data_IF_398971332769
#
_entry.id   IF_398971332769
#
_cell.length_a   1.000
_cell.length_b   1.000
_cell.length_c   1.000
_cell.angle_alpha   90.00
_cell.angle_beta   90.00
_cell.angle_gamma   90.00
#
_symmetry.space_group_name_H-M   'P 1'
#
loop_
_entity.id
_entity.type
_entity.pdbx_description
1 polymer ?
#
# COMPACT_ATOMS: atom_id res chain seq x y z
N UNK A 1 -28.82 12.89 23.31
CA UNK A 1 -27.61 13.01 23.06
C UNK A 1 -26.33 13.59 24.44
N UNK A 2 -26.74 13.93 25.40
CA UNK A 2 -25.90 13.92 26.43
C UNK A 2 -25.15 12.54 26.85
N UNK A 3 -26.30 11.85 27.20
CA UNK A 3 -26.07 10.26 27.62
C UNK A 3 -25.26 9.41 26.43
N UNK A 4 -25.58 9.57 25.33
CA UNK A 4 -24.64 8.64 24.26
C UNK A 4 -23.13 8.58 24.09
N UNK A 5 -22.96 9.94 23.88
CA UNK A 5 -21.17 10.92 24.85
C UNK A 5 -21.17 10.38 25.70
N UNK A 6 -21.52 10.45 27.05
CA UNK A 6 -21.01 9.75 28.36
C UNK A 6 -20.62 8.33 27.86
N UNK A 7 -21.30 7.78 27.58
CA UNK A 7 -20.99 6.19 26.81
C UNK A 7 -20.50 5.49 26.31
N UNK A 8 -19.90 6.26 25.11
CA UNK A 8 -19.03 6.26 24.16
C UNK A 8 -17.74 6.85 24.87
N UNK A 9 -17.64 8.12 25.83
CA UNK A 9 -15.95 8.03 26.82
C UNK A 9 -15.94 7.30 27.58
N UNK A 10 -16.82 6.57 28.40
CA UNK A 10 -16.06 5.39 29.28
C UNK A 10 -16.15 3.89 28.35
N UNK A 11 -16.61 4.07 26.96
CA UNK A 11 -16.25 2.74 26.34
C UNK A 11 -14.56 3.25 25.78
N UNK A 12 -14.10 4.25 25.29
CA UNK A 12 -12.85 5.08 25.28
C UNK A 12 -12.27 4.54 26.18
N UNK A 13 -12.10 4.56 27.45
CA UNK A 13 -11.72 5.53 28.30
C UNK A 13 -11.40 3.67 29.14
N UNK A 14 -12.30 2.74 29.32
CA UNK A 14 -12.10 1.09 29.41
C UNK A 14 -11.27 0.61 27.93
N UNK A 15 -11.21 0.74 27.11
CA UNK A 15 -10.27 0.41 26.14
C UNK A 15 -9.34 0.83 26.28
N UNK A 16 -9.25 2.16 25.91
CA UNK A 16 -7.55 2.46 26.63
C UNK A 16 -6.65 1.62 27.97
N UNK A 17 -7.84 1.51 28.98
CA UNK A 17 -7.30 0.79 30.45
C UNK A 17 -7.09 -0.46 30.02
N UNK A 18 -7.96 -1.35 29.44
CA UNK A 18 -7.60 -2.48 29.05
C UNK A 18 -6.30 -2.53 27.76
N UNK A 19 -6.37 -1.74 26.55
CA UNK A 19 -5.12 -2.12 25.76
C UNK A 19 -3.75 -1.71 26.61
N UNK A 20 -3.82 -1.07 27.98
CA UNK A 20 -2.38 -0.77 28.85
C UNK A 20 -2.26 -1.44 29.44
N UNK A 21 -3.26 -2.42 30.00
CA UNK A 21 -2.95 -3.44 30.94
C UNK A 21 -2.64 -4.65 29.88
N UNK A 22 -3.30 -5.18 29.04
CA UNK A 22 -2.61 -6.09 28.10
C UNK A 22 -1.67 -5.83 27.39
N UNK A 23 -0.67 -4.61 26.95
CA UNK A 23 0.72 -4.50 27.02
C UNK A 23 1.57 -4.32 28.25
N UNK A 24 0.80 -4.09 29.41
CA UNK A 24 1.68 -4.55 30.54
C UNK A 24 1.85 -5.75 30.99
N UNK A 25 1.15 -6.83 30.94
CA UNK A 25 1.06 -8.59 30.75
C UNK A 25 1.94 -8.92 29.63
N UNK A 26 1.73 -8.52 28.31
CA UNK A 26 2.96 -8.89 27.40
C UNK A 26 4.05 -8.31 28.07
N UNK A 27 4.60 -7.37 28.41
CA UNK A 27 6.05 -7.00 28.84
C UNK A 27 6.22 -7.49 30.17
N UNK A 28 5.43 -8.19 31.04
CA UNK A 28 5.61 -8.80 31.98
C UNK A 28 5.92 -10.32 31.74
N UNK A 29 4.99 -10.74 30.96
CA UNK A 29 5.22 -12.41 30.24
C UNK A 29 7.43 -12.59 29.59
N UNK A 30 7.58 -11.28 29.23
CA UNK A 30 8.77 -11.15 28.43
C UNK A 30 9.64 -11.14 29.49
N UNK A 31 9.69 -10.63 30.66
CA UNK A 31 10.80 -10.54 31.62
C UNK A 31 10.88 -11.87 32.45
N UNK A 32 9.64 -12.54 32.25
CA UNK A 32 9.54 -13.88 33.25
C UNK A 32 10.55 -15.06 32.68
N UNK A 33 11.16 -14.92 31.34
CA UNK A 33 11.48 -16.12 30.86
C UNK A 33 13.24 -16.06 31.15
N UNK A 34 13.69 -15.09 31.89
CA UNK A 34 15.59 -15.45 32.15
C UNK A 34 15.74 -16.20 33.34
N UNK A 35 15.56 -17.14 33.85
CA UNK A 35 15.95 -18.55 34.65
C UNK A 35 15.91 -19.65 33.95
N UNK A 36 17.46 -19.50 34.59
CA UNK A 36 18.33 -21.44 34.19
C UNK A 36 18.51 -21.73 32.63
N UNK A 37 19.72 -22.04 31.93
CA UNK A 37 20.49 -22.76 32.83
C UNK A 37 21.95 -22.54 32.56
N UNK A 38 22.73 -22.23 33.77
CA UNK A 38 24.08 -22.45 34.40
C UNK A 38 24.65 -24.34 34.70
N UNK A 39 25.48 -24.97 33.74
CA UNK A 39 25.49 -25.87 33.94
C UNK A 39 27.13 -26.16 33.38
N UNK A 40 27.98 -25.92 33.37
CA UNK A 40 29.19 -26.40 33.84
C UNK A 40 29.63 -27.48 32.86
N UNK A 41 30.99 -27.35 32.60
CA UNK A 41 31.97 -28.12 31.60
C UNK A 41 32.13 -29.08 32.53
N UNK A 42 32.83 -30.18 31.09
CA UNK A 42 33.42 -31.22 31.49
C UNK A 42 33.41 -31.70 30.20
N UNK A 43 33.64 -32.48 29.50
CA UNK A 43 35.38 -32.59 29.41
C UNK A 43 36.28 -33.00 28.10
N UNK A 44 37.80 -32.99 28.49
CA UNK A 44 38.66 -33.18 26.96
C UNK A 44 38.76 -34.47 26.03
N UNK A 45 39.46 -33.66 25.17
CA UNK A 45 40.05 -35.15 24.24
C UNK A 45 39.63 -35.79 22.95
N UNK A 46 40.09 -36.69 22.18
CA UNK A 46 41.42 -35.82 21.35
C UNK A 46 41.11 -36.34 20.31
N UNK A 47 41.39 -35.86 18.65
CA UNK A 47 42.39 -36.66 17.62
C UNK A 47 42.31 -35.81 16.53
N UNK A 48 43.73 -35.31 15.88
CA UNK A 48 44.29 -34.58 14.93
C UNK A 48 43.43 -35.35 13.32
N UNK A 49 43.22 -34.64 12.57
CA UNK A 49 43.60 -35.48 11.31
C UNK A 49 44.36 -33.94 10.12
N UNK A 50 45.43 -33.48 9.62
CA UNK A 50 45.76 -32.77 8.98
C UNK A 50 45.83 -33.95 7.89
N UNK A 51 44.91 -33.76 6.75
CA UNK A 51 45.96 -33.33 5.13
C UNK A 51 46.09 -32.03 4.20
N UNK A 52 46.45 -31.82 3.32
CA UNK A 52 46.29 -30.51 2.36
C UNK A 52 46.04 -31.21 0.82
N UNK A 53 45.83 -29.95 0.56
CA UNK A 53 45.40 -30.12 -1.36
C UNK A 53 44.49 -29.51 -2.01
N UNK A 54 44.66 -28.38 -2.47
CA UNK A 54 45.04 -27.58 -3.63
C UNK A 54 44.99 -28.43 -4.95
N UNK A 55 44.92 -27.94 -5.48
CA UNK A 55 44.60 -28.22 -7.31
C UNK A 55 42.99 -27.03 -7.54
N UNK A 56 43.81 -25.91 -8.11
CA UNK A 56 44.43 -25.11 -9.18
C UNK A 56 43.44 -26.27 -10.94
N UNK A 57 43.51 -25.58 -11.66
CA UNK A 57 43.17 -25.91 -12.93
C UNK A 57 42.91 -24.79 -14.10
N UNK A 58 43.60 -23.80 -13.76
CA UNK A 58 44.13 -22.63 -14.91
C UNK A 58 43.89 -23.06 -16.17
N UNK A 59 43.03 -23.29 -17.19
CA UNK A 59 43.44 -23.39 -18.72
C UNK A 59 43.90 -22.12 -19.48
N UNK A 60 44.52 -21.54 -19.36
CA UNK A 60 45.13 -20.53 -20.25
C UNK A 60 45.51 -20.63 -21.90
N UNK A 61 44.40 -20.23 -22.43
CA UNK A 61 44.73 -19.78 -23.99
C UNK A 61 45.27 -18.51 -24.12
N UNK A 62 46.55 -17.93 -24.47
CA UNK A 62 46.87 -16.60 -24.89
C UNK A 62 47.29 -17.03 -26.31
N UNK A 63 46.76 -15.85 -27.40
CA UNK A 63 47.64 -15.49 -28.38
C UNK A 63 47.18 -13.91 -28.75
N UNK A 64 47.93 -13.14 -28.21
CA UNK A 64 48.26 -11.66 -29.06
C UNK A 64 47.52 -11.62 -30.01
N UNK A 65 47.02 -10.09 -30.65
CA UNK A 65 48.25 -8.68 -31.51
C UNK A 65 47.66 -7.66 -31.54
N UNK A 66 48.37 -6.58 -31.08
CA UNK A 66 47.77 -5.44 -30.72
C UNK A 66 47.98 -4.50 -32.35
N UNK A 67 47.49 -3.18 -32.51
CA UNK A 67 46.72 -2.37 -33.11
C UNK A 67 46.78 -1.51 -34.38
N UNK A 68 46.05 -0.63 -34.87
CA UNK A 68 46.02 0.56 -35.61
C UNK A 68 45.02 1.05 -36.09
N UNK A 69 44.50 2.35 -35.83
CA UNK A 69 43.79 3.36 -36.92
C UNK A 69 43.45 3.40 -37.97
N UNK A 70 41.79 3.60 -38.02
CA UNK A 70 41.68 5.40 -37.94
C UNK A 70 40.65 5.97 -38.11
N UNK A 71 40.35 7.02 -37.61
CA UNK A 71 39.22 8.03 -37.88
C UNK A 71 39.24 9.35 -38.64
N UNK A 72 38.57 9.65 -39.38
CA UNK A 72 37.52 11.04 -39.35
C UNK A 72 36.40 11.23 -40.04
N UNK A 73 36.06 11.96 -39.51
CA UNK A 73 35.67 13.45 -39.81
C UNK A 73 34.21 13.51 -40.82
N UNK A 74 33.15 14.59 -40.24
CA UNK A 74 32.40 15.73 -39.92
C UNK A 74 32.49 16.65 -41.00
N UNK A 75 31.33 17.35 -40.96
CA UNK A 75 31.03 18.64 -41.82
C UNK A 75 29.53 18.36 -42.29
N UNK A 76 28.57 18.88 -42.57
CA UNK A 76 28.31 19.99 -41.96
C UNK A 76 26.98 20.30 -43.07
N UNK A 77 26.04 20.99 -42.50
CA UNK A 77 24.89 21.94 -43.15
C UNK A 77 24.64 22.46 -44.30
N UNK A 78 23.71 22.30 -44.64
CA UNK A 78 23.05 24.28 -45.41
C UNK A 78 21.24 23.82 -45.27
N UNK A 79 20.78 25.04 -44.74
CA UNK A 79 18.94 25.38 -45.26
C UNK A 79 18.91 26.10 -46.89
N UNK A 80 17.64 25.63 -47.22
CA UNK A 80 17.52 27.05 -48.07
C UNK A 80 16.04 26.70 -48.30
N UNK A 81 15.15 27.69 -48.44
CA UNK A 81 13.53 27.77 -48.78
C UNK A 81 13.30 27.85 -50.22
N UNK A 82 12.10 27.48 -50.93
CA UNK A 82 11.16 29.32 -51.14
C UNK A 82 9.63 28.24 -51.69
N UNK A 83 8.50 28.45 -51.25
CA UNK A 83 7.41 28.71 -52.05
C UNK A 83 6.81 28.03 -53.31
N UNK A 84 5.78 27.56 -53.42
CA UNK A 84 4.82 27.84 -54.14
C UNK A 84 3.40 27.27 -53.59
N UNK A 85 2.20 28.50 -54.04
CA UNK A 85 0.98 27.95 -53.88
C UNK A 85 0.02 27.29 -54.40
N UNK A 86 -1.10 26.39 -54.05
CA UNK A 86 -2.21 26.33 -54.72
C UNK A 86 -3.30 25.59 -53.81
N UNK A 87 -4.31 25.81 -53.47
CA UNK A 87 -5.85 24.97 -52.79
C UNK A 87 -6.37 24.73 -54.42
N UNK A 88 -7.14 23.65 -53.97
CA UNK A 88 -8.58 23.71 -54.58
C UNK A 88 -8.99 22.82 -53.29
N UNK A 89 -9.90 23.65 -53.25
CA UNK A 89 -11.31 23.22 -52.33
C UNK A 89 -12.16 21.88 -52.85
N UNK A 90 -11.88 20.92 -52.49
CA UNK A 90 -13.21 19.88 -52.57
C UNK A 90 -13.46 19.53 -51.26
N UNK A 91 -15.36 19.75 -51.41
CA UNK A 91 -16.21 19.67 -50.91
C UNK A 91 -16.46 17.98 -50.61
N UNK A 92 -16.40 17.01 -49.49
CA UNK A 92 -17.22 16.37 -49.59
C UNK A 92 -17.78 15.79 -48.17
N UNK A 93 -18.71 16.36 -47.87
CA UNK A 93 -19.87 15.65 -46.96
C UNK A 93 -19.23 15.02 -45.79
N UNK A 94 -19.40 15.98 -44.43
CA UNK A 94 -19.95 15.24 -43.07
C UNK A 94 -21.03 14.18 -43.23
N UNK A 95 -20.77 12.59 -42.73
CA UNK A 95 -21.50 11.96 -41.86
C UNK A 95 -21.86 12.58 -40.73
N UNK A 96 -22.74 12.69 -40.53
CA UNK A 96 -23.59 13.14 -38.66
C UNK A 96 -23.47 11.78 -38.67
N UNK A 97 -22.05 11.35 -37.44
CA UNK A 97 -22.53 10.06 -36.43
C UNK A 97 -22.90 10.89 -35.07
N UNK A 98 -23.94 10.72 -34.92
CA UNK A 98 -24.57 10.94 -33.45
C UNK A 98 -23.64 9.88 -32.51
N UNK A 99 -22.73 10.55 -32.01
CA UNK A 99 -22.02 9.93 -31.10
C UNK A 99 -22.78 9.54 -29.09
N UNK A 100 -23.73 8.79 -29.11
CA UNK A 100 -23.90 8.90 -27.69
C UNK A 100 -22.88 8.41 -26.65
N UNK A 101 -22.25 8.72 -26.20
CA UNK A 101 -21.51 9.69 -25.44
C UNK A 101 -22.62 8.58 -23.95
N UNK A 102 -22.45 7.63 -23.77
CA UNK A 102 -23.02 6.67 -23.03
C UNK A 102 -21.89 7.51 -21.61
N UNK A 103 -21.72 8.43 -20.93
CA UNK A 103 -21.07 8.89 -20.15
C UNK A 103 -21.96 7.76 -18.45
N UNK A 104 -20.82 7.01 -17.94
CA UNK A 104 -21.64 6.21 -16.94
C UNK A 104 -21.76 7.51 -15.87
N UNK A 105 -22.87 7.53 -14.97
CA UNK A 105 -23.26 8.13 -14.10
C UNK A 105 -22.11 8.86 -13.60
N UNK A 106 -21.29 9.94 -12.89
CA UNK A 106 -20.74 10.07 -11.82
C UNK A 106 -21.76 10.10 -10.69
N UNK A 107 -21.71 8.87 -9.85
CA UNK A 107 -23.03 8.24 -9.22
C UNK A 107 -22.24 9.94 -7.65
N UNK A 108 -22.65 11.00 -7.64
CA UNK A 108 -22.53 12.17 -6.95
C UNK A 108 -23.07 12.20 -5.72
N UNK A 109 -22.80 11.97 -4.54
CA UNK A 109 -23.41 11.89 -3.08
C UNK A 109 -24.74 12.15 -3.25
N UNK A 110 -25.32 10.67 -3.52
CA UNK A 110 -26.45 10.38 -2.04
C UNK A 110 -26.09 10.83 -0.98
N UNK A 111 -26.72 10.71 -0.20
CA UNK A 111 -26.41 10.32 1.25
C UNK A 111 -26.60 9.73 1.89
N UNK A 112 -25.39 8.75 1.91
CA UNK A 112 -25.23 7.72 2.33
C UNK A 112 -25.90 6.96 3.79
N UNK A 113 -27.13 5.62 3.49
CA UNK A 113 -27.30 5.32 4.72
C UNK A 113 -27.13 5.08 5.78
N UNK A 114 -27.38 5.81 6.90
CA UNK A 114 -27.03 5.60 8.53
C UNK A 114 -26.15 4.16 8.90
N UNK A 115 -24.91 4.44 8.95
CA UNK A 115 -24.17 2.89 9.38
C UNK A 115 -23.34 2.12 8.01
N UNK A 116 -23.25 2.62 7.08
CA UNK A 116 -23.12 2.52 5.67
C UNK A 116 -21.42 2.36 5.73
N UNK A 117 -20.51 1.83 4.90
CA UNK A 117 -19.31 2.11 5.02
C UNK A 117 -19.14 3.72 4.09
N UNK A 118 -19.87 4.31 3.47
CA UNK A 118 -19.97 5.64 2.71
C UNK A 118 -20.34 6.30 3.68
N UNK A 119 -21.34 6.01 4.42
CA UNK A 119 -21.82 6.82 5.43
C UNK A 119 -20.71 7.60 6.13
N UNK A 120 -19.69 6.49 7.09
CA UNK A 120 -18.99 6.44 7.84
C UNK A 120 -17.22 7.08 7.39
N UNK A 121 -17.51 6.81 5.89
CA UNK A 121 -16.11 7.99 5.37
C UNK A 121 -16.29 8.78 4.89
N UNK A 122 -17.79 10.15 4.89
CA UNK A 122 -18.02 10.98 4.87
C UNK A 122 -17.89 11.51 6.32
N UNK A 123 -18.52 11.00 7.51
CA UNK A 123 -18.23 11.15 8.46
C UNK A 123 -16.80 11.64 8.88
N UNK A 124 -16.30 10.32 8.26
CA UNK A 124 -14.38 10.73 8.01
C UNK A 124 -13.58 12.10 7.53
N UNK A 125 -14.10 12.16 6.49
CA UNK A 125 -13.89 13.36 6.01
C UNK A 125 -14.27 14.92 6.18
N UNK A 126 -15.19 14.88 7.15
CA UNK A 126 -15.83 16.30 7.93
C UNK A 126 -14.65 15.99 9.19
N UNK A 127 -14.18 14.96 9.85
CA UNK A 127 -13.81 15.31 11.34
C UNK A 127 -12.21 15.02 11.02
N UNK A 128 -11.72 15.18 9.57
CA UNK A 128 -10.24 14.92 9.83
C UNK A 128 -10.34 15.59 8.28
N UNK A 129 -8.54 16.54 8.00
CA UNK A 129 -8.18 16.81 6.69
C UNK A 129 -7.39 15.36 5.93
N UNK A 130 -8.59 15.43 4.86
CA UNK A 130 -8.18 14.31 3.88
C UNK A 130 -7.57 15.16 2.52
N UNK A 131 -5.86 14.42 2.08
CA UNK A 131 -5.78 14.28 0.56
C UNK A 131 -6.93 14.40 -0.24
N UNK A 132 -6.48 14.75 -1.88
CA UNK A 132 -6.97 14.93 -2.71
C UNK A 132 -7.27 13.04 -2.85
N UNK A 133 -8.72 12.89 -2.93
CA UNK A 133 -8.40 11.30 -2.78
C UNK A 133 -9.68 10.95 -4.45
N UNK A 134 -9.32 9.78 -4.72
CA UNK A 134 -10.07 9.40 -5.43
C UNK A 134 -10.54 7.56 -5.57
N UNK A 135 -11.78 7.49 -6.20
CA UNK A 135 -11.87 5.94 -5.77
C UNK A 135 -11.02 5.01 -6.69
N UNK A 136 -10.66 3.70 -6.36
CA UNK A 136 -10.24 2.62 -7.21
C UNK A 136 -10.83 2.03 -7.93
N UNK A 137 -10.30 2.11 -9.06
CA UNK A 137 -11.09 0.60 -9.93
C UNK A 137 -10.35 -0.65 -9.90
N UNK A 138 -11.52 -1.63 -10.35
CA UNK A 138 -10.88 -2.88 -10.40
C UNK A 138 -9.74 -3.34 -10.72
N UNK A 139 -9.09 -2.25 -11.77
CA UNK A 139 -7.55 -2.71 -12.17
C UNK A 139 -6.42 -1.75 -11.20
N UNK A 140 -6.99 -1.12 -10.73
CA UNK A 140 -6.05 -0.27 -9.47
C UNK A 140 -6.31 -1.50 -8.63
N UNK A 141 -7.61 -1.84 -8.11
CA UNK A 141 -7.69 -3.05 -6.92
C UNK A 141 -6.55 -3.96 -7.15
N UNK A 142 -6.34 -4.76 -8.49
CA UNK A 142 -5.73 -5.90 -8.82
C UNK A 142 -3.87 -5.59 -8.37
N UNK A 143 -3.93 -4.37 -9.11
CA UNK A 143 -2.30 -3.41 -9.02
C UNK A 143 -1.93 -3.37 -7.65
N UNK A 144 -2.34 -3.29 -6.49
CA UNK A 144 -2.18 -2.43 -5.38
C UNK A 144 -2.44 -3.65 -4.30
N UNK A 145 -3.58 -4.29 -4.54
CA UNK A 145 -4.36 -5.52 -3.46
C UNK A 145 -4.52 -6.32 -3.81
N UNK A 146 -3.71 -6.65 -4.41
CA UNK A 146 -3.80 -7.94 -5.44
C UNK A 146 -4.43 -9.55 -4.44
N UNK A 147 -5.59 -10.24 -5.04
CA UNK A 147 -6.18 -11.22 -4.80
C UNK A 147 -7.53 -10.64 -4.08
N UNK A 148 -7.80 -9.24 -3.72
CA UNK A 148 -9.09 -8.56 -3.28
C UNK A 148 -10.52 -8.52 -4.01
N UNK A 149 -9.94 -8.60 -5.40
CA UNK A 149 -11.20 -8.72 -6.22
C UNK A 149 -11.66 -10.36 -6.42
N UNK A 150 -10.84 -11.26 -5.79
CA UNK A 150 -11.90 -12.31 -5.84
C UNK A 150 -12.15 -12.79 -4.97
N UNK A 151 -12.25 -12.17 -3.64
CA UNK A 151 -13.45 -11.65 -2.59
C UNK A 151 -15.07 -11.19 -3.07
N UNK A 152 -16.04 -12.23 -2.42
CA UNK A 152 -17.01 -11.32 -2.57
C UNK A 152 -17.06 -10.22 -1.77
N UNK A 153 -17.23 -9.05 -1.76
CA UNK A 153 -17.72 -8.01 -0.93
C UNK A 153 -19.43 -7.72 -0.88
N UNK A 154 -19.39 -7.18 0.52
CA UNK A 154 -20.96 -7.22 0.92
C UNK A 154 -20.94 -5.04 -0.05
N UNK A 155 -19.44 -4.86 0.94
CA UNK A 155 -19.58 -3.41 0.14
C UNK A 155 -18.28 -2.76 0.61
N UNK A 156 -17.54 -1.67 -0.27
CA UNK A 156 -16.42 -1.22 0.12
C UNK A 156 -16.43 0.22 -0.18
N UNK A 157 -15.38 1.03 0.18
CA UNK A 157 -14.94 2.31 -0.26
C UNK A 157 -13.51 2.04 -0.29
N UNK A 158 -13.06 2.48 -1.47
CA UNK A 158 -11.53 2.56 -1.72
C UNK A 158 -10.78 3.68 -2.12
N UNK A 159 -10.56 4.22 -1.11
CA UNK A 159 -9.62 5.55 -1.99
C UNK A 159 -8.38 5.84 -1.58
N UNK A 160 -7.51 6.57 -2.60
CA UNK A 160 -6.74 6.39 -2.72
C UNK A 160 -5.96 7.68 -3.48
N UNK A 161 -4.81 8.39 -3.13
CA UNK A 161 -4.33 9.71 -2.70
C UNK A 161 -3.91 9.98 -4.47
N UNK A 162 -4.37 11.01 -4.86
CA UNK A 162 -4.61 11.66 -6.49
C UNK A 162 -2.65 11.46 -6.67
N UNK A 163 -1.96 11.83 -6.06
CA UNK A 163 -0.48 12.19 -5.40
C UNK A 163 -0.07 11.19 -5.19
N UNK A 164 0.81 10.13 -6.08
CA UNK A 164 1.27 8.85 -5.11
C UNK A 164 2.11 8.69 -4.23
N UNK A 165 2.62 10.21 -3.39
CA UNK A 165 4.08 10.86 -2.87
C UNK A 165 3.16 10.61 -1.80
N UNK A 166 1.44 11.05 -1.16
CA UNK A 166 0.95 11.42 -0.36
C UNK A 166 0.41 10.03 0.51
N UNK A 167 1.09 10.24 1.82
CA UNK A 167 0.43 8.87 2.57
C UNK A 167 -1.03 9.48 3.10
N UNK A 168 -2.50 8.59 2.35
CA UNK A 168 -3.68 9.02 2.54
C UNK A 168 -4.40 7.78 2.15
N UNK A 169 -4.24 6.72 2.47
CA UNK A 169 -5.29 5.82 2.03
C UNK A 169 -6.00 5.03 2.67
N UNK A 170 -7.54 5.21 2.32
CA UNK A 170 -8.54 4.71 3.48
C UNK A 170 -9.33 3.92 2.64
N UNK A 171 -9.35 2.33 3.26
CA UNK A 171 -9.78 1.27 2.81
C UNK A 171 -10.59 0.55 3.46
N UNK A 172 -12.19 0.81 3.09
CA UNK A 172 -12.97 -0.24 4.30
C UNK A 172 -13.67 -0.79 3.47
N UNK A 173 -14.51 -2.33 4.19
CA UNK A 173 -14.68 -3.61 3.61
C UNK A 173 -15.47 -3.92 4.06
N UNK A 174 -16.57 -4.21 3.53
CA UNK A 174 -17.52 -5.40 4.86
C UNK A 174 -17.51 -6.78 3.69
N UNK A 175 -17.44 -7.87 4.50
CA UNK A 175 -17.26 -8.73 3.44
C UNK A 175 -18.13 -10.07 4.38
N UNK A 176 -18.77 -10.92 3.13
CA UNK A 176 -19.72 -11.78 3.87
C UNK A 176 -19.50 -12.98 4.93
N UNK A 177 -18.68 -13.15 5.87
CA UNK A 177 -18.32 -13.54 6.98
C UNK A 177 -16.50 -13.43 7.16
N UNK A 178 -16.31 -13.80 8.58
CA UNK A 178 -14.89 -13.29 8.48
C UNK A 178 -13.74 -14.59 8.35
N UNK A 179 -14.24 -15.21 7.76
CA UNK A 179 -12.38 -16.33 7.35
C UNK A 179 -12.05 -15.17 5.60
N UNK A 180 -12.82 -14.34 4.73
CA UNK A 180 -12.88 -13.01 4.21
C UNK A 180 -12.54 -12.45 4.64
N UNK A 181 -13.04 -11.66 5.98
CA UNK A 181 -12.42 -10.50 6.55
C UNK A 181 -11.26 -11.18 7.08
N UNK A 182 -10.65 -12.06 7.63
CA UNK A 182 -9.05 -12.14 7.80
C UNK A 182 -8.04 -12.66 6.24
N UNK A 183 -8.60 -12.74 5.11
CA UNK A 183 -8.56 -12.56 4.11
C UNK A 183 -7.30 -10.89 3.84
N UNK A 184 -8.87 -10.55 4.01
CA UNK A 184 -8.95 -9.02 3.48
C UNK A 184 -8.05 -8.27 4.02
N UNK A 185 -8.03 -8.77 5.88
CA UNK A 185 -6.60 -8.01 6.86
C UNK A 185 -5.44 -8.16 6.26
N UNK A 186 -5.08 -9.59 5.61
CA UNK A 186 -3.67 -9.86 5.50
C UNK A 186 -3.40 -9.20 4.08
N UNK A 187 -4.35 -9.05 3.14
CA UNK A 187 -4.40 -7.63 1.95
C UNK A 187 -3.75 -6.35 2.00
N UNK A 188 -4.66 -6.20 3.25
CA UNK A 188 -4.15 -4.70 3.98
C UNK A 188 -2.57 -5.19 4.42
N UNK A 189 -2.45 -5.58 5.17
CA UNK A 189 -0.90 -5.78 5.82
C UNK A 189 -0.17 -5.97 4.72
N UNK A 190 -0.22 -6.93 3.91
CA UNK A 190 0.58 -7.12 2.65
C UNK A 190 0.66 -5.56 1.88
N UNK A 191 0.17 -4.62 1.80
CA UNK A 191 -0.36 -3.41 1.33
C UNK A 191 0.67 -2.76 2.14
N UNK A 192 0.57 -2.25 3.56
CA UNK A 192 0.74 -1.65 3.94
C UNK A 192 2.57 -1.86 4.18
N UNK A 193 2.94 -3.44 4.12
CA UNK A 193 4.54 -3.80 4.13
C UNK A 193 5.08 -3.51 3.10
N UNK A 194 4.60 -3.95 1.50
CA UNK A 194 4.77 -3.29 0.37
C UNK A 194 5.39 -1.67 0.07
N UNK A 195 4.49 -0.92 0.82
CA UNK A 195 5.11 0.56 1.26
C UNK A 195 6.39 0.59 2.28
N UNK A 196 6.51 -0.03 3.07
CA UNK A 196 7.51 0.36 3.95
C UNK A 196 8.78 -1.01 3.19
N UNK A 197 8.31 -1.92 2.69
CA UNK A 197 9.89 -2.15 1.87
C UNK A 197 9.92 -1.78 0.61
N UNK A 198 9.72 -0.53 0.27
CA UNK A 198 10.53 0.40 -0.35
C UNK A 198 9.83 0.79 -1.62
N UNK A 199 8.38 0.49 -1.56
CA UNK A 199 7.16 1.46 -2.18
C UNK A 199 7.12 2.60 -1.92
N UNK A 200 7.80 2.93 -0.80
CA UNK A 200 7.97 4.81 -0.36
C UNK A 200 9.07 5.22 -0.29
N UNK A 201 9.14 6.39 -1.08
CA UNK A 201 10.96 6.15 -1.37
C UNK A 201 11.86 7.19 -0.62
N UNK A 202 10.12 8.24 0.48
CA UNK A 202 10.76 9.17 1.78
C UNK A 202 10.65 8.60 2.85
N UNK A 203 11.94 8.95 3.54
CA UNK A 203 11.92 8.00 4.99
C UNK A 203 10.57 8.74 5.43
N UNK A 204 9.76 9.90 5.81
CA UNK A 204 9.00 10.35 6.50
C UNK A 204 7.47 9.49 5.82
N UNK A 205 7.37 9.28 4.95
CA UNK A 205 6.43 8.32 4.06
C UNK A 205 6.31 6.90 4.59
N UNK A 206 7.56 5.91 5.24
CA UNK A 206 7.82 5.13 5.18
C UNK A 206 7.27 5.02 6.64
N UNK A 207 8.25 6.05 7.38
CA UNK A 207 7.47 6.21 9.18
C UNK A 207 5.77 6.01 8.64
N UNK A 208 5.57 7.23 8.35
CA UNK A 208 3.87 7.24 7.86
C UNK A 208 2.99 5.71 7.80
N UNK A 209 4.07 5.20 6.89
CA UNK A 209 3.38 3.64 6.74
C UNK A 209 3.36 2.76 7.58
N UNK A 210 4.43 3.01 7.96
CA UNK A 210 5.17 1.90 9.57
C UNK A 210 3.58 2.18 10.71
N UNK A 211 3.12 3.53 10.86
CA UNK A 211 2.36 3.83 11.28
C UNK A 211 0.65 3.57 11.15
N UNK A 212 0.41 3.20 9.83
CA UNK A 212 -0.68 2.56 9.37
C UNK A 212 -1.52 1.66 10.35
N UNK A 213 -2.87 1.73 10.63
CA UNK A 213 -4.15 0.88 11.08
C UNK A 213 -4.18 0.12 10.14
N UNK A 214 -4.57 -1.09 10.52
CA UNK A 214 -5.43 -2.23 9.96
C UNK A 214 -6.45 -2.74 11.37
N UNK A 215 -7.52 -2.74 10.93
CA UNK A 215 -8.65 -3.03 11.95
C UNK A 215 -9.78 -4.38 11.63
N UNK A 216 -10.23 -4.68 12.40
CA UNK A 216 -10.83 -5.80 12.11
C UNK A 216 -12.31 -5.53 13.10
N UNK A 217 -13.79 -5.87 12.90
CA UNK A 217 -14.54 -5.70 13.72
C UNK A 217 -15.44 -6.92 12.64
N UNK A 218 -15.71 -7.49 13.25
CA UNK A 218 -16.81 -8.64 12.75
C UNK A 218 -16.35 -9.13 11.42
N UNK A 219 -17.40 -8.84 10.88
CA UNK A 219 -16.82 -9.39 9.29
C UNK A 219 -16.24 -7.81 8.02
N UNK A 220 -16.29 -6.54 8.99
CA UNK A 220 -15.80 -5.17 8.40
C UNK A 220 -14.29 -4.75 8.62
N UNK A 221 -13.54 -4.33 7.95
CA UNK A 221 -11.82 -4.81 7.87
C UNK A 221 -11.50 -3.48 7.42
N UNK A 222 -11.16 -2.27 8.01
CA UNK A 222 -10.53 -0.97 7.56
C UNK A 222 -8.69 -0.95 7.43
N UNK A 223 -8.37 -0.33 6.54
CA UNK A 223 -6.81 0.17 6.06
C UNK A 223 -7.06 1.98 6.27
N UNK A 224 -6.16 2.46 7.08
CA UNK A 224 -5.95 4.07 7.64
C UNK A 224 -4.59 4.37 7.60
N UNK A 225 -4.41 4.49 6.35
CA UNK A 225 -2.29 4.97 6.34
C UNK A 225 -2.98 6.84 6.11
N UNK A 226 -2.77 7.13 7.64
CA UNK A 226 -2.88 8.84 7.32
C UNK A 226 -2.29 9.22 8.63
N UNK A 227 -2.43 10.44 9.01
CA UNK A 227 -1.56 11.00 10.33
C UNK A 227 -2.37 10.85 11.43
N UNK A 228 -3.89 10.25 11.08
CA UNK A 228 -5.05 10.13 12.33
C UNK A 228 -5.30 8.61 12.23
N UNK A 229 -4.49 7.57 12.04
CA UNK A 229 -4.46 6.54 11.66
C UNK A 229 -5.03 5.47 13.00
N UNK A 230 -4.68 5.97 14.41
CA UNK A 230 -5.32 5.24 15.45
C UNK A 230 -6.71 6.00 15.92
N UNK A 231 -6.77 7.30 15.28
CA UNK A 231 -8.22 7.63 15.95
C UNK A 231 -8.99 7.07 15.13
N UNK A 232 -8.80 7.24 13.86
CA UNK A 232 -9.86 6.56 12.66
C UNK A 232 -10.19 5.53 13.21
N UNK A 233 -9.19 4.07 13.16
CA UNK A 233 -9.31 2.92 13.96
C UNK A 233 -10.52 2.97 14.81
N UNK A 234 -9.86 3.65 15.72
CA UNK A 234 -11.03 3.79 17.35
C UNK A 234 -12.44 3.93 16.55
N UNK A 235 -12.01 5.06 15.78
CA UNK A 235 -13.42 5.22 15.41
C UNK A 235 -14.66 4.14 14.49
N UNK A 236 -13.47 4.04 13.81
CA UNK A 236 -14.43 2.43 13.61
C UNK A 236 -14.89 1.21 13.98
N UNK A 237 -14.14 0.77 14.74
CA UNK A 237 -14.15 -0.17 15.93
C UNK A 237 -15.42 0.57 16.89
N UNK A 238 -15.55 1.24 16.93
CA UNK A 238 -17.06 1.86 17.99
C UNK A 238 -18.45 1.61 16.79
N UNK A 239 -18.28 2.13 15.28
CA UNK A 239 -19.02 2.42 14.49
C UNK A 239 -19.58 0.56 13.70
N UNK A 240 -18.98 -0.04 13.93
CA UNK A 240 -19.14 -1.09 13.62
C UNK A 240 -18.64 -2.61 14.19
#
# INVERSE_FOLDING_TARGET
>A
MAEANTQNQRRKNNMMKLRNLLSLLMALLLMCSLVACAGNTDDKNDAANDDAAVEDNTSDNTTTDDPILDVPAEDETTEDETTDDVIPEDETAEPDVEEETNEPEVEGDAPAAEGTLGAFFNTLSENYEMAMLADMDRDLIDAYLPGLNDITLVQSVMKMPMMSAVVCEIYLVECENADDAAKVAEIFEARKQAQVDGGAWYPESIAAWELTEIVTSGNFVALFAHSHAADMAADFDAAF
#
